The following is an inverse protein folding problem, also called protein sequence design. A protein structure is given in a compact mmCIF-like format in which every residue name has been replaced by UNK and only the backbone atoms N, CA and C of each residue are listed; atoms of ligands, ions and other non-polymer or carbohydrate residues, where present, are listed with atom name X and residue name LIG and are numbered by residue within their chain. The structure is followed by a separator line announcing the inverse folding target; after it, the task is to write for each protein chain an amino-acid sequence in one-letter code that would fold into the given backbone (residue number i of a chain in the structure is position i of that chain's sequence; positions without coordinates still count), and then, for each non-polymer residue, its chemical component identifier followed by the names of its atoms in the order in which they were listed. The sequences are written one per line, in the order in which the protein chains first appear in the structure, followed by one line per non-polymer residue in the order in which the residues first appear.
data_IF_962743886756
#
_entry.id   IF_962743886756
#
_cell.length_a   1.000
_cell.length_b   1.000
_cell.length_c   1.000
_cell.angle_alpha   90.00
_cell.angle_beta   90.00
_cell.angle_gamma   90.00
#
_symmetry.space_group_name_H-M   'P 1'
#
loop_
_entity.id
_entity.type
_entity.pdbx_description
1 polymer ?
#
# COMPACT_ATOMS: atom_id res chain seq x y z
N UNK A 1 65.07 -0.22 -42.12
CA UNK A 1 63.97 -0.58 -42.41
C UNK A 1 62.71 -1.32 -41.53
N UNK A 2 62.03 -0.04 -40.36
CA UNK A 2 61.36 -0.43 -39.14
C UNK A 2 59.93 -0.68 -40.06
N UNK A 3 59.46 -1.87 -39.37
CA UNK A 3 57.85 -2.24 -39.68
C UNK A 3 57.12 -1.25 -39.13
N UNK A 4 55.95 -1.09 -40.12
CA UNK A 4 54.88 0.38 -39.71
C UNK A 4 54.21 -0.35 -38.29
N UNK A 5 54.08 0.44 -37.50
CA UNK A 5 53.07 -0.32 -36.09
C UNK A 5 51.62 0.45 -36.43
N UNK A 6 51.23 0.42 -37.75
CA UNK A 6 49.67 1.22 -38.18
C UNK A 6 48.92 -0.14 -38.25
N UNK A 7 49.19 -1.32 -38.78
CA UNK A 7 48.63 -2.08 -39.31
C UNK A 7 47.82 -2.82 -38.23
N UNK A 8 48.28 -2.88 -36.43
CA UNK A 8 47.86 -3.55 -35.50
C UNK A 8 46.59 -2.97 -34.79
N UNK A 9 46.23 -1.67 -35.07
CA UNK A 9 45.55 -0.81 -34.56
C UNK A 9 44.18 -0.93 -34.72
N UNK A 10 44.05 -1.58 -36.25
CA UNK A 10 42.66 -1.45 -36.79
C UNK A 10 42.17 -2.76 -36.36
N UNK A 11 42.72 -3.70 -36.65
CA UNK A 11 42.18 -5.35 -36.37
C UNK A 11 41.59 -5.53 -34.71
N UNK A 12 42.06 -4.74 -34.16
CA UNK A 12 41.91 -4.67 -32.43
C UNK A 12 40.35 -3.83 -32.07
N UNK A 13 39.83 -3.07 -32.84
CA UNK A 13 38.78 -2.21 -32.88
C UNK A 13 37.70 -2.69 -33.45
N UNK A 14 37.76 -3.52 -34.57
CA UNK A 14 36.44 -4.61 -35.00
C UNK A 14 36.16 -5.70 -34.00
N UNK A 15 36.84 -6.40 -33.97
CA UNK A 15 36.65 -7.77 -33.31
C UNK A 15 35.92 -7.48 -31.20
N UNK A 16 35.42 -6.30 -31.34
CA UNK A 16 34.90 -5.84 -29.82
C UNK A 16 33.60 -5.62 -30.46
N UNK A 17 33.00 -5.64 -31.80
CA UNK A 17 31.58 -5.85 -32.50
C UNK A 17 31.20 -7.17 -32.70
N UNK A 18 30.86 -8.02 -31.61
CA UNK A 18 30.21 -9.30 -32.94
C UNK A 18 30.62 -10.38 -31.93
N UNK A 19 29.64 -10.27 -30.32
CA UNK A 19 29.79 -11.71 -29.54
C UNK A 19 28.32 -11.43 -29.04
N UNK A 20 27.18 -11.58 -29.60
CA UNK A 20 25.84 -11.72 -29.34
C UNK A 20 26.13 -12.66 -28.48
N UNK A 21 25.96 -12.87 -27.15
CA UNK A 21 26.28 -14.05 -26.46
C UNK A 21 24.28 -14.55 -26.28
N UNK A 22 24.11 -15.92 -26.95
CA UNK A 22 22.75 -16.20 -27.00
C UNK A 22 22.39 -16.30 -25.59
N UNK A 23 21.17 -15.02 -25.57
CA UNK A 23 20.67 -14.70 -24.09
C UNK A 23 20.11 -16.03 -23.89
N UNK A 24 19.97 -16.73 -22.82
CA UNK A 24 19.96 -18.11 -21.93
C UNK A 24 18.68 -17.72 -21.25
N UNK A 25 17.68 -18.47 -20.70
CA UNK A 25 17.05 -18.47 -19.95
C UNK A 25 17.00 -16.70 -19.17
N UNK A 26 18.26 -16.62 -18.58
CA UNK A 26 18.61 -15.72 -17.35
C UNK A 26 18.35 -14.19 -18.39
N UNK A 27 19.11 -14.52 -19.19
CA UNK A 27 18.94 -12.75 -20.29
C UNK A 27 17.70 -12.91 -21.11
N UNK A 28 16.76 -13.63 -20.88
CA UNK A 28 14.87 -13.65 -21.31
C UNK A 28 14.32 -12.67 -20.32
N UNK A 29 14.60 -13.14 -19.02
CA UNK A 29 14.12 -12.58 -17.31
C UNK A 29 14.56 -10.77 -17.41
N UNK A 30 15.57 -10.93 -17.83
CA UNK A 30 16.38 -9.46 -17.76
C UNK A 30 15.67 -8.89 -18.69
N UNK A 31 15.59 -8.97 -20.20
CA UNK A 31 14.60 -8.80 -20.87
C UNK A 31 13.52 -8.12 -20.47
N UNK A 32 13.03 -8.89 -19.82
CA UNK A 32 11.18 -9.00 -19.34
C UNK A 32 11.21 -7.49 -18.12
N UNK A 33 12.31 -7.75 -17.42
CA UNK A 33 12.02 -6.64 -16.31
C UNK A 33 12.62 -5.41 -17.29
N UNK A 34 13.24 -5.08 -18.14
CA UNK A 34 13.22 -4.33 -19.03
C UNK A 34 12.18 -3.65 -19.45
N UNK A 35 11.49 -4.76 -20.26
CA UNK A 35 9.95 -4.11 -20.63
C UNK A 35 8.79 -3.83 -19.90
N UNK A 36 9.23 -4.24 -18.55
CA UNK A 36 8.24 -4.34 -17.15
C UNK A 36 8.35 -3.11 -16.92
N UNK A 37 9.44 -2.09 -16.60
CA UNK A 37 9.93 -0.78 -15.74
C UNK A 37 9.64 0.19 -17.44
N UNK A 38 9.88 0.00 -18.72
CA UNK A 38 9.42 0.94 -19.99
C UNK A 38 7.83 1.01 -19.89
N UNK A 39 7.01 -0.33 -19.03
CA UNK A 39 5.71 0.17 -19.37
C UNK A 39 5.04 0.59 -18.19
N UNK A 40 5.89 -0.03 -16.63
CA UNK A 40 5.26 1.19 -15.60
C UNK A 40 6.15 2.72 -15.97
N UNK A 41 6.53 2.96 -16.39
CA UNK A 41 7.04 4.69 -16.74
C UNK A 41 6.18 5.00 -17.31
N UNK A 42 4.78 4.41 -18.24
CA UNK A 42 3.72 4.88 -18.61
C UNK A 42 2.45 4.42 -17.58
N UNK A 43 2.84 4.56 -16.14
CA UNK A 43 1.59 4.53 -15.61
C UNK A 43 1.91 5.77 -15.11
N UNK A 44 0.98 7.07 -15.12
CA UNK A 44 1.14 8.68 -14.76
C UNK A 44 0.88 8.19 -12.71
N UNK A 45 2.61 8.95 -12.94
CA UNK A 45 3.31 9.02 -11.70
C UNK A 45 2.49 10.36 -10.79
N UNK A 46 1.43 9.78 -9.90
CA UNK A 46 0.51 10.83 -9.00
C UNK A 46 1.93 12.08 -8.61
N UNK A 47 1.04 13.01 -9.05
CA UNK A 47 2.00 14.09 -7.81
C UNK A 47 1.63 14.68 -6.43
N UNK A 48 2.59 14.68 -5.93
CA UNK A 48 2.21 14.74 -4.26
C UNK A 48 1.42 15.35 -3.72
N UNK A 49 0.58 17.09 -4.77
CA UNK A 49 -0.84 17.01 -4.39
C UNK A 49 -2.00 16.34 -4.64
N UNK A 50 -1.58 15.69 -5.86
CA UNK A 50 -3.05 14.19 -6.31
C UNK A 50 -2.80 13.44 -4.68
N UNK A 51 -1.83 12.75 -4.35
CA UNK A 51 -1.74 12.28 -2.77
C UNK A 51 -2.61 12.64 -2.26
N UNK A 52 -2.28 13.84 -1.41
CA UNK A 52 -2.83 14.29 -0.36
C UNK A 52 -4.53 14.71 -0.13
N UNK A 53 -4.71 15.12 -2.04
CA UNK A 53 -6.32 15.12 -2.19
C UNK A 53 -6.71 13.50 -2.24
N UNK A 54 -6.41 13.02 -2.31
CA UNK A 54 -6.75 11.66 -2.37
C UNK A 54 -7.05 10.93 -0.88
N UNK A 55 -6.23 11.05 -0.42
CA UNK A 55 -5.62 11.21 1.34
C UNK A 55 -6.56 12.08 2.26
N UNK A 56 -7.04 13.15 1.86
CA UNK A 56 -8.21 14.07 2.08
C UNK A 56 -9.31 13.66 2.33
N UNK A 57 -9.50 13.32 0.85
CA UNK A 57 -11.12 13.02 0.73
C UNK A 57 -11.29 11.66 1.72
N UNK A 58 -10.48 10.92 1.64
CA UNK A 58 -10.63 9.61 2.54
C UNK A 58 -11.22 9.56 3.81
N UNK A 59 -9.82 10.76 4.32
CA UNK A 59 -9.97 11.12 5.72
C UNK A 59 -11.66 11.90 6.21
N UNK A 60 -12.04 12.57 5.09
CA UNK A 60 -13.46 13.45 5.36
C UNK A 60 -14.29 12.37 5.44
N UNK A 61 -14.28 11.33 4.60
CA UNK A 61 -15.32 10.27 4.32
C UNK A 61 -15.22 9.44 5.80
N UNK A 62 -14.19 9.00 6.38
CA UNK A 62 -13.98 8.37 7.36
C UNK A 62 -14.72 9.64 8.69
N UNK A 63 -14.29 10.62 8.97
CA UNK A 63 -14.69 11.34 9.86
C UNK A 63 -16.35 11.59 9.54
N UNK A 64 -17.35 11.33 8.73
CA UNK A 64 -18.57 11.33 8.13
C UNK A 64 -19.06 10.20 8.67
N UNK A 65 -18.40 8.95 8.28
CA UNK A 65 -18.82 7.58 8.55
C UNK A 65 -19.17 7.14 10.40
N UNK A 66 -17.91 7.70 10.89
CA UNK A 66 -18.13 7.94 12.43
C UNK A 66 -19.27 8.94 12.74
N UNK A 67 -19.39 10.11 12.46
CA UNK A 67 -20.14 10.78 12.82
C UNK A 67 -21.47 10.36 12.38
N UNK A 68 -22.07 9.78 11.44
CA UNK A 68 -22.87 8.85 11.06
C UNK A 68 -23.55 7.63 12.39
N UNK A 69 -22.61 6.76 12.00
CA UNK A 69 -22.50 5.74 12.97
C UNK A 69 -22.72 6.35 13.91
N UNK A 70 -22.34 6.86 14.94
CA UNK A 70 -22.54 7.67 16.05
C UNK A 70 -23.69 8.25 16.89
N UNK A 71 -24.49 9.15 15.72
CA UNK A 71 -25.61 9.72 15.69
C UNK A 71 -26.48 7.93 15.48
N UNK A 72 -26.36 7.12 14.54
CA UNK A 72 -27.11 6.22 14.67
C UNK A 72 -27.42 5.74 16.00
N UNK A 73 -26.23 5.40 16.89
CA UNK A 73 -26.09 4.87 18.06
C UNK A 73 -26.70 5.29 18.77
N UNK A 74 -26.15 6.38 19.31
CA UNK A 74 -27.24 7.06 19.92
C UNK A 74 -28.91 7.02 19.87
N UNK A 75 -29.25 7.39 18.60
CA UNK A 75 -30.76 7.52 18.24
C UNK A 75 -31.06 6.15 18.79
N UNK A 76 -30.61 4.84 18.23
CA UNK A 76 -30.92 3.44 18.58
C UNK A 76 -30.65 3.25 19.77
N UNK A 77 -29.99 3.99 20.91
CA UNK A 77 -29.77 3.43 22.09
C UNK A 77 -30.97 4.19 22.79
N UNK A 78 -31.16 5.19 22.22
CA UNK A 78 -32.66 6.33 23.00
C UNK A 78 -33.91 5.49 22.82
N UNK A 79 -34.24 5.25 21.29
CA UNK A 79 -34.91 4.19 21.17
C UNK A 79 -35.33 3.11 21.42
N UNK A 80 -34.59 2.31 21.84
CA UNK A 80 -34.15 1.09 22.40
C UNK A 80 -34.50 1.18 24.15
N UNK A 81 -33.99 1.75 24.93
CA UNK A 81 -34.37 2.81 26.27
C UNK A 81 -35.60 2.89 26.14
N UNK A 82 -36.64 3.12 25.22
CA UNK A 82 -37.80 3.78 25.43
C UNK A 82 -38.60 2.91 25.16
N UNK A 83 -38.30 1.67 24.41
CA UNK A 83 -39.23 0.66 23.84
C UNK A 83 -38.91 -0.36 24.98
N UNK A 84 -37.63 -0.34 25.17
CA UNK A 84 -37.71 -1.41 26.32
C UNK A 84 -37.02 -1.52 27.92
N UNK A 85 -36.57 0.06 27.81
CA UNK A 85 -36.06 0.55 29.77
C UNK A 85 -36.98 1.36 30.29
N UNK A 86 -37.52 0.73 31.45
CA UNK A 86 -37.82 1.16 32.73
C UNK A 86 -37.17 2.35 32.96
N UNK A 87 -36.63 3.66 32.75
CA UNK A 87 -35.42 4.27 33.35
C UNK A 87 -33.88 3.91 33.60
N UNK A 88 -33.20 4.22 32.99
CA UNK A 88 -31.96 4.31 32.57
C UNK A 88 -30.85 3.56 33.90
N UNK A 89 -30.51 2.36 33.64
CA UNK A 89 -29.44 2.12 34.63
C UNK A 89 -28.35 1.69 33.42
N UNK A 90 -27.61 2.50 33.33
CA UNK A 90 -26.76 2.96 32.39
C UNK A 90 -24.93 2.43 32.77
N UNK A 91 -25.49 1.72 34.50
CA UNK A 91 -24.45 0.85 34.99
C UNK A 91 -24.90 -0.07 35.66
N UNK A 92 -23.94 -1.17 35.77
CA UNK A 92 -24.58 -2.63 35.93
C UNK A 92 -24.02 -2.06 37.91
N UNK A 93 -25.24 -2.46 38.35
CA UNK A 93 -25.03 -2.70 39.70
C UNK A 93 -24.56 -4.02 40.32
N UNK A 94 -23.12 -4.13 40.12
CA UNK A 94 -21.89 -5.16 40.71
C UNK A 94 -22.61 -5.66 41.90
N UNK A 95 -23.11 -6.80 42.53
CA UNK A 95 -23.63 -7.43 43.42
C UNK A 95 -22.43 -7.32 44.67
N UNK A 96 -21.73 -6.16 45.29
CA UNK A 96 -21.29 -6.13 46.49
C UNK A 96 -21.18 -7.28 46.91
N UNK A 97 -19.82 -7.95 46.61
CA UNK A 97 -19.07 -9.18 47.51
C UNK A 97 -20.33 -9.89 48.02
N UNK A 98 -20.75 -10.96 47.74
CA UNK A 98 -21.31 -11.85 48.82
C UNK A 98 -20.46 -12.28 49.91
N UNK A 99 -20.00 -12.35 51.25
CA UNK A 99 -18.57 -12.87 51.88
C UNK A 99 -19.30 -14.35 51.71
N UNK A 100 -18.09 -15.04 50.89
CA UNK A 100 -18.24 -16.67 50.93
C UNK A 100 -18.08 -17.03 52.47
N UNK A 101 -19.46 -17.82 52.97
CA UNK A 101 -19.04 -18.17 54.38
C UNK A 101 -17.69 -19.37 54.58
N UNK A 102 -16.98 -18.92 54.92
CA UNK A 102 -15.48 -19.95 54.97
C UNK A 102 -16.54 -20.84 56.34
N UNK A 103 -17.28 -22.02 56.21
CA UNK A 103 -16.83 -23.20 56.93
C UNK A 103 -16.28 -24.17 56.75
#
# INVERSE_FOLDING_TARGET
MSPSKSDEATDVAESKRGSEPKRGIIGRIALFFRQVMGELKKVVTPTRAELFKFTGVVLVFVIFMMALVTVLDLLFGWGASWVFGQGSSFFPSEPAATPVPTE
#
